data_IF_566363425354
#
_entry.id   IF_566363425354
#
_cell.length_a   1.000
_cell.length_b   1.000
_cell.length_c   1.000
_cell.angle_alpha   90.00
_cell.angle_beta   90.00
_cell.angle_gamma   90.00
#
_symmetry.space_group_name_H-M   'P 1'
#
loop_
_entity.id
_entity.type
_entity.pdbx_description
1 polymer ?
#
# COMPACT_ATOMS: atom_id res chain seq x y z
N UNK A 1 -9.73 3.88 -28.84
CA UNK A 1 -9.58 5.52 -28.84
C UNK A 1 -10.46 6.34 -28.25
N UNK A 2 -10.77 6.38 -27.20
CA UNK A 2 -11.61 7.23 -26.54
C UNK A 2 -10.62 8.30 -25.70
N UNK A 3 -10.72 9.23 -25.54
CA UNK A 3 -9.84 10.63 -25.35
C UNK A 3 -11.45 10.74 -24.28
N UNK A 4 -10.89 11.03 -22.97
CA UNK A 4 -11.62 11.72 -21.79
C UNK A 4 -11.10 12.74 -21.95
N UNK A 5 -11.66 14.07 -22.34
CA UNK A 5 -11.36 15.05 -22.33
C UNK A 5 -11.64 16.03 -21.01
N UNK A 6 -11.25 16.35 -20.26
CA UNK A 6 -11.83 17.38 -19.26
C UNK A 6 -12.54 18.53 -19.19
N UNK A 7 -14.13 18.94 -19.30
CA UNK A 7 -14.55 20.15 -19.86
C UNK A 7 -14.51 20.35 -17.94
N UNK A 8 -13.97 21.34 -17.64
CA UNK A 8 -13.89 22.24 -16.52
C UNK A 8 -14.97 22.40 -15.72
N UNK A 9 -15.29 21.97 -14.67
CA UNK A 9 -16.53 22.78 -13.73
C UNK A 9 -17.69 21.47 -13.27
N UNK A 10 -17.76 20.87 -13.87
CA UNK A 10 -18.85 18.92 -13.38
C UNK A 10 -18.00 17.94 -13.71
N UNK A 11 -17.83 16.58 -13.43
CA UNK A 11 -17.51 15.74 -13.74
C UNK A 11 -18.98 14.85 -14.00
N UNK A 12 -19.45 14.67 -15.35
CA UNK A 12 -20.44 13.70 -15.75
C UNK A 12 -19.68 13.16 -16.37
N UNK A 13 -19.54 11.67 -15.88
CA UNK A 13 -19.34 10.64 -16.04
C UNK A 13 -20.77 10.04 -16.80
N UNK A 14 -20.59 9.76 -18.03
CA UNK A 14 -21.24 9.00 -18.66
C UNK A 14 -20.79 7.51 -18.75
N UNK A 15 -21.37 6.43 -18.28
CA UNK A 15 -21.87 5.18 -18.38
C UNK A 15 -22.45 4.63 -19.39
N UNK A 16 -22.25 4.39 -20.60
CA UNK A 16 -22.72 2.90 -21.51
C UNK A 16 -22.68 2.03 -21.08
N UNK A 17 -23.71 1.00 -20.83
CA UNK A 17 -23.98 -0.29 -20.71
C UNK A 17 -24.62 -1.12 -21.65
N UNK A 18 -23.86 -1.75 -21.97
CA UNK A 18 -24.66 -2.86 -23.11
C UNK A 18 -25.05 -4.11 -22.11
N UNK A 19 -25.93 -4.60 -21.90
CA UNK A 19 -26.60 -5.55 -21.21
C UNK A 19 -27.18 -6.15 -22.53
N UNK A 20 -26.24 -7.96 -22.38
CA UNK A 20 -27.46 -9.13 -23.16
C UNK A 20 -28.60 -9.12 -22.50
N UNK A 21 -29.54 -9.82 -23.13
CA UNK A 21 -30.74 -10.18 -22.30
C UNK A 21 -30.82 -12.03 -22.76
N UNK A 22 -30.88 -12.40 -21.91
CA UNK A 22 -31.42 -14.10 -21.80
C UNK A 22 -32.50 -14.26 -22.33
N UNK A 23 -33.26 -13.25 -23.06
CA UNK A 23 -34.64 -13.94 -23.39
C UNK A 23 -34.71 -15.35 -24.17
N UNK A 24 -35.39 -16.02 -23.72
CA UNK A 24 -35.39 -17.50 -24.18
C UNK A 24 -36.62 -17.18 -25.54
N UNK A 25 -36.24 -17.33 -26.67
CA UNK A 25 -37.01 -16.90 -27.74
C UNK A 25 -36.62 -15.47 -28.27
N UNK A 26 -35.33 -15.45 -29.31
CA UNK A 26 -35.50 -14.60 -30.27
C UNK A 26 -33.73 -14.49 -30.64
N UNK A 27 -33.77 -14.70 -32.17
CA UNK A 27 -32.47 -14.60 -32.63
C UNK A 27 -31.74 -14.02 -32.97
N UNK A 28 -31.80 -12.64 -32.04
CA UNK A 28 -31.13 -10.75 -32.16
C UNK A 28 -30.64 -10.58 -30.86
N UNK A 29 -29.20 -10.64 -31.07
CA UNK A 29 -28.90 -9.23 -29.48
C UNK A 29 -29.50 -8.03 -29.50
N UNK A 30 -30.71 -8.02 -28.33
CA UNK A 30 -31.11 -7.07 -28.17
C UNK A 30 -30.31 -6.34 -26.88
N UNK A 31 -29.69 -4.66 -27.46
CA UNK A 31 -29.16 -3.99 -25.92
C UNK A 31 -29.66 -2.78 -26.09
N UNK A 32 -29.32 -2.41 -24.82
CA UNK A 32 -30.13 -1.13 -23.96
C UNK A 32 -28.86 -0.29 -23.90
N UNK A 33 -29.39 1.23 -23.81
CA UNK A 33 -28.53 2.19 -23.35
C UNK A 33 -29.29 2.44 -22.02
N UNK A 34 -28.32 2.66 -20.54
CA UNK A 34 -28.92 3.49 -19.52
C UNK A 34 -27.83 4.33 -19.51
N UNK A 35 -28.12 5.80 -19.18
CA UNK A 35 -27.03 6.92 -18.82
C UNK A 35 -27.86 7.03 -17.19
N UNK A 36 -26.40 7.11 -16.29
CA UNK A 36 -26.29 7.57 -15.41
C UNK A 36 -25.53 9.04 -15.47
N UNK A 37 -26.40 9.67 -14.24
CA UNK A 37 -25.72 11.30 -13.82
C UNK A 37 -25.00 11.10 -12.58
N UNK A 38 -23.98 11.33 -12.19
CA UNK A 38 -23.27 11.41 -10.95
C UNK A 38 -23.13 12.78 -10.37
N UNK A 39 -23.54 13.19 -9.06
CA UNK A 39 -22.86 14.16 -7.95
C UNK A 39 -21.41 14.09 -8.57
N UNK A 40 -20.85 15.34 -8.00
CA UNK A 40 -19.35 15.63 -7.44
C UNK A 40 -18.75 14.49 -6.00
N UNK A 41 -19.85 14.03 -5.50
CA UNK A 41 -19.60 12.64 -4.48
C UNK A 41 -19.95 11.40 -4.91
N UNK A 42 -20.38 11.18 -6.03
CA UNK A 42 -20.64 10.24 -6.69
C UNK A 42 -21.93 9.40 -6.30
N UNK A 43 -22.64 10.05 -5.59
CA UNK A 43 -24.23 9.94 -5.60
C UNK A 43 -24.96 10.23 -7.31
N UNK A 44 -25.73 9.25 -7.07
CA UNK A 44 -26.80 8.75 -8.55
C UNK A 44 -28.00 10.02 -8.25
N UNK A 45 -27.58 11.31 -9.22
CA UNK A 45 -28.47 12.42 -8.66
C UNK A 45 -29.95 12.13 -10.13
N UNK A 46 -29.37 11.76 -11.13
CA UNK A 46 -30.12 11.19 -12.24
C UNK A 46 -30.32 9.82 -12.99
N UNK A 47 -31.07 9.16 -13.15
CA UNK A 47 -31.62 8.07 -14.08
C UNK A 47 -32.55 8.23 -15.22
N UNK A 48 -32.61 7.92 -16.40
CA UNK A 48 -33.26 7.96 -17.91
C UNK A 48 -33.21 7.01 -18.26
N UNK A 49 -34.39 6.46 -18.27
CA UNK A 49 -34.85 5.35 -18.56
C UNK A 49 -34.42 4.75 -19.94
N UNK A 50 -35.08 3.05 -20.44
CA UNK A 50 -34.74 2.38 -21.40
C UNK A 50 -34.61 3.12 -22.34
N UNK A 51 -33.73 2.79 -23.63
CA UNK A 51 -33.94 2.89 -25.07
C UNK A 51 -33.28 1.39 -25.42
N UNK A 52 -34.54 1.23 -26.43
CA UNK A 52 -34.04 -0.19 -26.87
C UNK A 52 -33.31 0.35 -28.17
N UNK A 53 -32.17 0.14 -28.67
CA UNK A 53 -31.57 0.01 -30.04
C UNK A 53 -31.88 -1.13 -30.49
N UNK A 54 -32.89 -1.37 -31.55
CA UNK A 54 -33.11 -2.00 -32.44
C UNK A 54 -31.97 -1.56 -33.55
N UNK A 55 -31.25 -2.46 -33.86
CA UNK A 55 -30.22 -2.90 -35.39
C UNK A 55 -31.42 -3.04 -36.62
N UNK A 56 -32.01 -2.41 -36.84
CA UNK A 56 -32.87 -2.18 -38.24
C UNK A 56 -31.83 -2.19 -39.30
N UNK A 57 -31.63 -2.71 -39.89
CA UNK A 57 -30.31 -2.47 -41.16
C UNK A 57 -30.96 -1.49 -42.13
N UNK A 58 -29.86 -0.30 -43.14
CA UNK A 58 -30.50 0.54 -43.10
C UNK A 58 -31.01 0.75 -44.71
N UNK A 59 -31.95 1.39 -44.48
CA UNK A 59 -32.44 1.72 -46.03
C UNK A 59 -33.12 3.39 -45.42
N UNK A 60 -32.92 4.55 -46.54
CA UNK A 60 -32.72 5.57 -46.16
C UNK A 60 -34.06 6.59 -46.60
N UNK A 61 -34.40 7.59 -47.42
CA UNK A 61 -35.04 8.64 -46.78
C UNK A 61 -36.46 8.64 -46.38
N UNK A 62 -37.56 9.60 -45.47
CA UNK A 62 -38.65 9.61 -45.70
C UNK A 62 -39.65 8.84 -44.50
N UNK A 63 -39.75 9.46 -43.53
CA UNK A 63 -41.61 9.27 -42.22
C UNK A 63 -40.74 8.94 -40.96
N UNK A 64 -41.54 9.58 -40.32
CA UNK A 64 -41.98 9.64 -38.57
C UNK A 64 -42.12 8.39 -38.32
N UNK A 65 -41.82 7.60 -37.56
CA UNK A 65 -42.21 6.40 -36.43
C UNK A 65 -42.47 7.06 -35.39
N UNK A 66 -43.50 7.16 -34.79
CA UNK A 66 -44.51 7.26 -33.64
C UNK A 66 -44.44 5.76 -32.88
N UNK A 67 -43.57 5.90 -31.57
CA UNK A 67 -44.36 4.32 -31.11
C UNK A 67 -45.02 4.44 -30.13
N UNK A 68 -46.40 3.75 -30.67
CA UNK A 68 -47.35 3.84 -29.42
C UNK A 68 -47.24 2.69 -28.33
N UNK A 69 -47.29 2.42 -27.35
CA UNK A 69 -47.82 1.77 -26.24
C UNK A 69 -46.34 1.51 -25.14
N UNK A 70 -46.71 1.75 -23.88
CA UNK A 70 -46.31 1.56 -22.97
C UNK A 70 -46.94 1.38 -21.97
N UNK A 71 -47.14 0.05 -21.37
CA UNK A 71 -47.96 -0.35 -20.34
C UNK A 71 -47.04 -0.32 -19.21
N UNK A 72 -47.12 0.95 -18.04
CA UNK A 72 -46.64 0.87 -16.93
C UNK A 72 -47.47 0.06 -15.89
N UNK A 73 -46.60 -0.96 -15.14
CA UNK A 73 -46.92 -2.03 -14.35
C UNK A 73 -46.41 -0.61 -12.80
N UNK A 74 -47.85 -0.78 -11.94
CA UNK A 74 -46.69 0.37 -10.51
C UNK A 74 -46.03 -0.93 -9.27
N UNK A 75 -45.25 -0.82 -9.00
CA UNK A 75 -45.19 -2.20 -8.37
C UNK A 75 -43.57 -2.42 -8.04
N UNK A 76 -42.83 -2.66 -9.17
CA UNK A 76 -41.58 -3.38 -8.88
C UNK A 76 -40.47 -2.41 -8.66
N UNK A 77 -39.70 -1.93 -7.76
CA UNK A 77 -38.64 -1.94 -7.34
C UNK A 77 -37.58 -2.72 -7.33
N UNK A 78 -36.99 -2.90 -9.61
CA UNK A 78 -35.72 -3.33 -9.21
C UNK A 78 -34.90 -2.72 -9.01
N UNK A 79 -34.51 -2.64 -7.65
CA UNK A 79 -33.14 -1.95 -7.72
C UNK A 79 -31.82 -2.72 -8.14
N UNK A 80 -31.79 -2.21 -9.50
CA UNK A 80 -30.30 -3.10 -10.09
C UNK A 80 -28.88 -2.63 -9.38
N UNK A 81 -28.87 -2.82 -8.16
CA UNK A 81 -27.26 -1.73 -7.66
C UNK A 81 -26.76 -2.44 -9.18
N UNK A 82 -26.06 -1.56 -10.12
CA UNK A 82 -24.80 -1.79 -10.56
C UNK A 82 -23.95 -1.87 -9.97
N UNK A 83 -23.36 -2.77 -9.40
CA UNK A 83 -22.08 -3.20 -8.15
C UNK A 83 -21.12 -4.17 -9.52
N UNK A 84 -21.37 -4.19 -10.67
CA UNK A 84 -20.74 -5.23 -11.15
C UNK A 84 -19.61 -4.50 -11.70
N UNK A 85 -18.50 -4.88 -11.84
CA UNK A 85 -16.79 -4.24 -12.04
C UNK A 85 -17.49 -4.89 -14.06
N UNK A 86 -17.33 -3.76 -14.65
CA UNK A 86 -17.00 -3.93 -16.43
C UNK A 86 -16.00 -4.42 -16.75
N UNK A 87 -15.07 -4.25 -16.38
CA UNK A 87 -13.36 -4.51 -16.98
C UNK A 87 -12.94 -5.98 -16.34
N UNK A 88 -12.33 -6.53 -16.90
CA UNK A 88 -11.45 -7.72 -16.51
C UNK A 88 -10.98 -7.51 -14.66
N UNK A 89 -11.21 -8.27 -14.27
CA UNK A 89 -9.88 -8.29 -13.36
C UNK A 89 -8.82 -9.12 -13.24
N UNK A 90 -7.58 -7.89 -12.82
CA UNK A 90 -6.14 -8.88 -13.14
C UNK A 90 -5.55 -9.27 -11.69
N UNK A 91 -4.81 -9.80 -11.04
CA UNK A 91 -4.50 -10.45 -9.93
C UNK A 91 -3.04 -9.22 -9.81
N UNK A 92 -3.19 -9.48 -8.29
CA UNK A 92 -1.85 -8.44 -8.25
C UNK A 92 -1.35 -9.42 -7.05
N UNK A 93 -0.16 -10.44 -7.46
CA UNK A 93 0.85 -10.73 -6.29
C UNK A 93 1.52 -10.25 -5.65
N UNK A 94 2.11 -10.14 -4.66
CA UNK A 94 3.14 -9.07 -3.52
C UNK A 94 4.21 -10.82 -2.99
N UNK A 95 5.00 -10.29 -3.40
CA UNK A 95 6.03 -11.33 -3.05
C UNK A 95 7.02 -10.37 -1.41
N UNK A 96 7.32 -10.83 -0.69
CA UNK A 96 8.46 -10.69 0.23
C UNK A 96 9.52 -11.13 0.21
N UNK A 97 10.88 -10.04 0.29
CA UNK A 97 12.47 -10.77 0.27
C UNK A 97 13.09 -9.84 1.43
N UNK A 98 13.90 -10.39 1.54
CA UNK A 98 15.08 -10.28 2.70
C UNK A 98 14.53 -10.62 3.97
N UNK A 99 15.15 -10.44 4.69
CA UNK A 99 15.15 -11.24 6.77
C UNK A 99 14.00 -10.42 7.37
N UNK A 100 13.76 -8.44 7.05
CA UNK A 100 13.15 -8.07 7.51
C UNK A 100 11.58 -8.06 7.31
N UNK A 101 10.86 -7.44 8.28
CA UNK A 101 9.28 -7.54 8.22
C UNK A 101 8.57 -6.07 8.01
N UNK A 102 7.88 -5.74 7.51
CA UNK A 102 7.05 -4.58 7.23
C UNK A 102 5.95 -5.19 6.70
N UNK A 103 4.53 -3.95 6.40
CA UNK A 103 3.30 -4.03 5.85
C UNK A 103 3.49 -3.34 4.88
N UNK A 104 2.97 -4.02 3.85
CA UNK A 104 2.56 -3.56 2.30
C UNK A 104 0.68 -3.16 2.32
N UNK A 105 0.65 -1.71 2.12
CA UNK A 105 -1.11 -1.01 1.65
C UNK A 105 -1.00 -1.53 0.09
N UNK A 106 -2.19 -1.12 -0.25
CA UNK A 106 -2.91 -1.00 -1.48
C UNK A 106 -3.71 0.34 -1.39
N UNK A 107 -3.79 1.31 -2.79
CA UNK A 107 -5.26 1.87 -2.79
C UNK A 107 -5.06 1.85 -4.62
N UNK A 108 -6.56 1.54 -4.71
CA UNK A 108 -7.54 1.19 -3.92
C UNK A 108 -7.32 -0.13 -3.22
N UNK A 109 -7.88 0.16 -1.72
CA UNK A 109 -8.12 -1.30 -0.71
C UNK A 109 -7.96 -2.54 -0.77
N UNK A 110 -7.20 -3.36 -1.14
CA UNK A 110 -7.16 -4.92 -1.38
C UNK A 110 -6.24 -5.44 -0.94
N UNK A 111 -5.00 -5.25 -1.02
CA UNK A 111 -3.69 -5.74 -0.33
C UNK A 111 -3.81 -4.72 1.09
N UNK A 112 -3.42 -5.34 1.82
CA UNK A 112 -3.20 -5.07 3.51
C UNK A 112 -2.21 -6.89 3.73
N UNK A 113 -0.77 -6.77 3.85
CA UNK A 113 -0.39 -7.59 4.43
C UNK A 113 0.78 -7.60 4.63
N UNK A 114 1.54 -8.99 5.44
CA UNK A 114 3.16 -8.68 6.03
C UNK A 114 4.12 -9.79 5.56
N UNK A 115 3.01 -10.52 4.64
CA UNK A 115 4.00 -12.15 4.18
C UNK A 115 3.25 -11.83 2.84
N UNK A 116 3.75 -13.12 1.83
CA UNK A 116 3.15 -13.30 0.20
C UNK A 116 1.82 -13.22 0.31
N UNK A 117 0.82 -12.13 -0.33
CA UNK A 117 -0.23 -12.12 -0.69
C UNK A 117 -0.62 -12.15 -1.88
N UNK A 118 -1.85 -11.79 -2.49
CA UNK A 118 -2.66 -11.13 -3.53
C UNK A 118 -3.82 -10.81 -3.74
N UNK A 119 -4.22 -10.12 -4.61
CA UNK A 119 -5.89 -9.56 -4.53
C UNK A 119 -5.86 -8.97 -5.78
N UNK A 120 -7.13 -9.34 -6.30
CA UNK A 120 -7.94 -8.83 -7.85
C UNK A 120 -8.43 -7.54 -7.27
N UNK A 121 -8.41 -6.73 -8.83
CA UNK A 121 -7.73 -5.53 -8.51
C UNK A 121 -8.37 -5.30 -10.45
N UNK A 122 -9.59 -4.31 -10.47
CA UNK A 122 -9.79 -3.76 -11.85
C UNK A 122 -8.67 -3.34 -12.93
N UNK A 123 -8.83 -3.87 -14.29
CA UNK A 123 -7.83 -3.34 -14.98
C UNK A 123 -7.97 -2.05 -15.33
N UNK A 124 -7.02 -1.49 -16.28
CA UNK A 124 -6.66 -0.40 -16.21
C UNK A 124 -7.03 1.07 -15.41
N UNK A 125 -7.18 0.43 -14.43
CA UNK A 125 -7.38 1.11 -13.14
C UNK A 125 -5.50 1.40 -11.90
N UNK A 126 -5.38 2.44 -11.80
CA UNK A 126 -4.06 2.87 -11.07
C UNK A 126 -4.23 2.17 -9.77
N UNK A 127 -3.11 1.02 -9.32
CA UNK A 127 -2.87 0.48 -7.98
C UNK A 127 -1.65 0.96 -7.39
N UNK A 128 -1.84 1.94 -6.28
CA UNK A 128 -0.79 2.47 -5.55
C UNK A 128 -0.27 1.42 -4.49
N UNK A 129 0.92 1.13 -4.32
CA UNK A 129 1.23 -0.02 -3.18
C UNK A 129 2.23 1.03 -2.72
N UNK A 130 2.37 0.93 -1.15
CA UNK A 130 2.94 1.71 0.10
C UNK A 130 3.56 0.72 1.11
N UNK A 131 4.64 0.61 0.89
CA UNK A 131 5.32 -0.02 2.18
C UNK A 131 5.94 0.61 3.26
N UNK A 132 5.54 0.06 4.60
CA UNK A 132 5.95 0.82 5.72
C UNK A 132 6.66 -0.51 6.30
N UNK A 133 7.78 -0.47 6.58
CA UNK A 133 8.75 -1.04 7.13
C UNK A 133 8.52 -1.40 8.83
N UNK A 134 8.46 -2.20 9.38
CA UNK A 134 8.01 -2.37 10.77
C UNK A 134 9.33 -1.75 11.84
N UNK A 135 8.99 -1.37 12.89
CA UNK A 135 10.10 -1.09 13.93
C UNK A 135 11.15 -1.43 13.61
N UNK A 136 12.22 -1.06 13.44
CA UNK A 136 13.59 -1.70 13.27
C UNK A 136 14.14 -2.23 12.15
N UNK A 137 13.32 -2.05 10.72
CA UNK A 137 13.37 -2.62 9.71
C UNK A 137 13.69 -1.64 8.71
N UNK A 138 14.49 -2.01 7.82
CA UNK A 138 14.29 -0.97 6.52
C UNK A 138 13.68 -1.46 5.28
N UNK A 139 12.94 -0.40 4.99
CA UNK A 139 12.32 -1.12 2.85
C UNK A 139 13.73 -0.86 1.91
N UNK A 140 14.00 -1.93 1.24
CA UNK A 140 15.32 -1.42 0.73
C UNK A 140 14.78 -0.95 -0.83
N UNK A 141 13.20 -1.39 -1.45
CA UNK A 141 12.34 -1.55 -1.82
C UNK A 141 11.62 -2.37 -2.99
N UNK A 142 10.99 -1.75 -3.93
CA UNK A 142 10.11 -2.45 -4.93
C UNK A 142 10.91 -3.29 -6.17
N UNK A 143 10.76 -3.94 -6.64
CA UNK A 143 11.31 -4.73 -7.90
C UNK A 143 9.70 -5.55 -8.39
N UNK A 144 10.24 -5.77 -9.72
CA UNK A 144 8.98 -6.10 -10.68
C UNK A 144 7.76 -5.60 -11.01
N UNK A 145 6.65 -6.09 -11.62
CA UNK A 145 5.69 -5.46 -12.11
C UNK A 145 5.69 -4.24 -12.28
N UNK A 146 7.06 -3.32 -13.06
CA UNK A 146 7.12 -1.66 -13.32
C UNK A 146 7.05 -1.12 -12.20
N UNK A 147 7.25 -1.86 -10.72
CA UNK A 147 8.11 -1.31 -9.42
C UNK A 147 9.40 -0.89 -9.46
N UNK A 148 10.17 0.09 -8.87
CA UNK A 148 11.36 -0.49 -9.06
C UNK A 148 11.64 1.23 -7.61
N UNK A 149 13.07 1.00 -6.82
CA UNK A 149 13.29 1.58 -5.62
C UNK A 149 12.24 1.77 -5.00
N UNK A 150 12.16 2.94 -3.58
CA UNK A 150 11.44 2.73 -2.48
C UNK A 150 10.62 3.97 -2.25
N UNK A 151 10.27 4.71 -3.29
CA UNK A 151 8.63 5.26 -3.59
C UNK A 151 7.58 4.50 -3.51
N UNK A 152 6.50 4.81 -3.29
CA UNK A 152 5.23 4.43 -3.62
C UNK A 152 4.96 4.02 -5.03
N UNK A 153 4.98 2.55 -5.20
CA UNK A 153 4.54 2.18 -6.21
C UNK A 153 3.30 2.42 -7.01
N UNK A 154 3.32 2.96 -8.19
CA UNK A 154 2.20 3.04 -8.94
C UNK A 154 1.77 1.97 -9.97
N UNK A 155 1.30 0.71 -10.34
CA UNK A 155 0.81 -0.03 -11.37
C UNK A 155 -0.71 0.20 -12.09
N UNK A 156 -0.58 0.05 -13.44
CA UNK A 156 -1.54 -0.32 -14.52
C UNK A 156 -2.04 -1.50 -15.05
N UNK A 157 -3.02 -1.84 -14.52
CA UNK A 157 -2.73 -3.48 -14.62
C UNK A 157 -3.44 -4.10 -16.29
N UNK A 158 -2.36 -4.42 -17.06
CA UNK A 158 -2.95 -4.81 -18.14
C UNK A 158 -2.76 -6.43 -18.09
N UNK A 159 -2.29 -6.71 -17.49
CA UNK A 159 -2.58 -8.37 -16.98
C UNK A 159 -2.20 -8.54 -15.41
N UNK A 160 -2.25 -10.03 -15.02
CA UNK A 160 -1.46 -10.81 -13.74
C UNK A 160 -0.30 -10.01 -13.48
N UNK A 161 -0.01 -9.47 -12.27
CA UNK A 161 1.25 -8.72 -12.04
C UNK A 161 1.67 -9.06 -10.95
N UNK A 162 3.08 -9.77 -10.92
CA UNK A 162 4.00 -9.76 -9.75
C UNK A 162 4.70 -8.89 -9.45
N UNK A 163 4.70 -8.41 -7.97
CA UNK A 163 5.48 -7.46 -7.26
C UNK A 163 5.87 -7.60 -6.22
N UNK A 164 7.61 -7.50 -6.31
CA UNK A 164 8.43 -7.71 -4.94
C UNK A 164 8.89 -7.08 -3.64
N UNK A 165 8.38 -6.78 -2.53
CA UNK A 165 8.81 -5.29 -1.93
C UNK A 165 9.63 -5.96 -0.93
N UNK A 166 11.41 -5.92 -0.88
CA UNK A 166 12.10 -6.28 0.18
C UNK A 166 12.39 -5.50 1.02
N UNK A 167 12.28 -6.10 2.63
CA UNK A 167 12.31 -5.76 3.69
C UNK A 167 13.97 -6.19 4.34
N UNK A 168 14.13 -5.90 4.88
CA UNK A 168 16.22 -6.00 5.32
C UNK A 168 16.27 -5.42 6.86
N UNK A 169 16.79 -6.28 7.47
CA UNK A 169 17.23 -5.69 8.99
C UNK A 169 18.26 -4.16 8.61
N UNK A 170 17.90 -3.47 9.73
CA UNK A 170 19.07 -2.25 9.86
C UNK A 170 20.03 -2.83 10.05
N UNK A 171 20.87 -3.49 9.39
CA UNK A 171 22.49 -3.80 9.68
C UNK A 171 23.51 -2.59 9.45
N UNK A 172 22.76 -1.21 9.28
CA UNK A 172 23.91 0.29 9.27
C UNK A 172 24.02 0.38 10.67
N UNK A 173 22.68 0.30 11.29
CA UNK A 173 22.72 0.65 12.61
C UNK A 173 22.59 -0.46 14.04
N UNK A 174 23.62 -1.52 14.08
CA UNK A 174 23.27 -2.59 14.97
C UNK A 174 24.13 -1.97 16.19
N UNK A 175 23.49 -2.26 17.33
CA UNK A 175 24.02 -2.12 18.92
C UNK A 175 24.50 -3.67 19.29
N UNK A 176 25.29 -3.84 19.88
CA UNK A 176 25.62 -5.21 20.24
C UNK A 176 26.12 -5.01 21.75
N UNK A 177 24.95 -6.31 22.38
CA UNK A 177 25.08 -5.79 23.98
C UNK A 177 25.63 -7.77 23.95
N UNK A 178 26.97 -8.10 24.54
CA UNK A 178 27.15 -8.77 24.79
C UNK A 178 26.52 -10.23 26.25
N UNK A 179 26.39 -11.02 26.06
CA UNK A 179 25.60 -12.00 26.87
C UNK A 179 26.41 -12.28 28.05
N UNK A 180 26.17 -13.07 28.90
CA UNK A 180 26.81 -13.42 30.17
C UNK A 180 27.72 -14.53 29.21
N UNK A 181 27.90 -15.28 28.70
CA UNK A 181 28.26 -16.29 27.95
C UNK A 181 29.40 -15.62 27.06
N UNK A 182 30.67 -16.00 26.78
CA UNK A 182 31.27 -15.27 25.55
C UNK A 182 30.49 -15.97 24.03
N UNK A 183 29.87 -15.31 23.19
CA UNK A 183 30.00 -15.62 21.93
C UNK A 183 28.08 -15.74 22.01
N UNK A 184 27.25 -15.68 22.94
CA UNK A 184 26.33 -15.20 23.03
C UNK A 184 24.98 -14.08 23.19
N UNK A 185 25.94 -13.13 22.43
CA UNK A 185 25.60 -11.77 22.67
C UNK A 185 24.10 -11.31 21.56
N UNK A 186 23.76 -10.31 21.71
CA UNK A 186 22.51 -10.36 21.27
C UNK A 186 22.87 -8.84 20.71
N UNK A 187 22.12 -8.53 19.35
CA UNK A 187 21.93 -7.39 18.16
C UNK A 187 20.94 -6.72 18.16
N UNK A 188 20.96 -5.27 18.67
CA UNK A 188 19.53 -4.40 18.26
C UNK A 188 19.87 -3.66 17.77
N UNK A 189 18.96 -2.69 17.06
CA UNK A 189 18.73 -2.09 15.84
C UNK A 189 19.18 -0.47 16.10
N UNK A 190 18.62 -0.16 17.81
CA UNK A 190 18.27 1.05 18.31
C UNK A 190 19.19 0.99 19.64
N UNK A 191 19.62 2.11 19.89
CA UNK A 191 20.51 2.51 21.43
C UNK A 191 19.39 1.70 22.72
N UNK A 192 18.29 2.54 22.46
CA UNK A 192 16.65 2.28 23.24
C UNK A 192 16.80 0.59 23.36
N UNK A 193 16.50 0.21 22.30
CA UNK A 193 16.08 -1.34 22.61
C UNK A 193 17.16 -1.80 22.88
N UNK A 194 18.82 -1.53 23.05
CA UNK A 194 19.55 -2.18 23.41
C UNK A 194 19.66 -1.77 25.18
N UNK A 195 19.08 -1.06 25.21
CA UNK A 195 19.24 -0.62 26.68
C UNK A 195 18.24 -1.24 27.18
N UNK A 196 17.28 -1.43 26.74
CA UNK A 196 15.74 -2.48 27.31
C UNK A 196 16.26 -3.49 27.65
N UNK A 197 16.83 -4.06 26.57
CA UNK A 197 17.50 -5.09 26.62
C UNK A 197 18.50 -6.08 27.38
N UNK A 198 19.26 -4.77 27.73
CA UNK A 198 20.79 -4.92 28.61
C UNK A 198 20.06 -5.53 30.13
N UNK A 199 20.91 -6.38 30.42
CA UNK A 199 21.18 -6.79 31.83
C UNK A 199 21.64 -5.86 32.96
N UNK A 200 21.43 -5.36 34.16
CA UNK A 200 22.58 -4.75 34.66
C UNK A 200 23.63 -4.85 35.23
N UNK A 201 24.32 -4.05 34.78
CA UNK A 201 25.69 -3.85 34.42
C UNK A 201 26.52 -4.60 33.36
N UNK A 202 25.96 -4.45 32.20
CA UNK A 202 25.89 -5.02 30.91
C UNK A 202 26.71 -3.58 30.23
N UNK A 203 27.50 -4.15 29.41
CA UNK A 203 28.58 -3.06 27.92
C UNK A 203 27.10 -2.98 26.61
N UNK A 204 26.87 -1.91 26.72
CA UNK A 204 26.31 -1.74 25.35
C UNK A 204 27.50 -1.29 23.95
N UNK A 205 27.65 -1.90 23.32
CA UNK A 205 28.28 -1.53 22.17
C UNK A 205 27.84 -0.90 20.99
N UNK A 206 28.12 0.43 20.27
CA UNK A 206 27.60 0.77 19.29
C UNK A 206 28.51 1.50 18.35
N UNK A 207 27.92 1.34 17.07
CA UNK A 207 29.44 2.06 16.11
C UNK A 207 29.51 3.40 16.21
N UNK A 208 30.25 3.58 15.31
CA UNK A 208 30.91 4.77 15.08
C UNK A 208 29.68 5.89 13.72
N UNK A 209 28.57 5.94 13.97
CA UNK A 209 27.43 6.53 13.40
C UNK A 209 26.33 7.22 13.91
N UNK A 210 25.63 7.90 13.48
CA UNK A 210 24.45 8.80 13.53
C UNK A 210 23.42 7.38 14.15
N UNK A 211 22.61 7.70 15.29
CA UNK A 211 21.37 7.43 15.92
C UNK A 211 20.67 8.55 15.98
N UNK A 212 19.52 8.55 14.85
CA UNK A 212 18.24 9.26 15.43
C UNK A 212 17.05 9.11 16.00
N UNK A 213 17.57 9.08 17.27
CA UNK A 213 16.65 8.84 18.68
C UNK A 213 16.59 8.94 19.35
N UNK A 214 15.88 8.66 20.55
CA UNK A 214 15.93 9.31 21.91
C UNK A 214 16.21 8.25 23.08
N UNK A 215 17.18 8.38 24.00
CA UNK A 215 17.47 7.23 24.78
C UNK A 215 17.07 7.62 25.67
N UNK A 216 16.03 6.92 26.38
CA UNK A 216 15.71 6.76 27.85
C UNK A 216 16.14 6.17 28.91
N UNK A 217 16.86 5.97 30.03
CA UNK A 217 17.73 5.78 30.81
C UNK A 217 16.52 5.68 32.06
N UNK A 218 15.67 5.03 31.67
CA UNK A 218 14.35 4.90 32.70
C UNK A 218 14.33 3.98 34.54
N UNK A 219 15.24 2.89 33.76
CA UNK A 219 15.46 1.60 34.80
C UNK A 219 16.06 1.57 35.69
N UNK A 220 16.12 0.91 36.70
CA UNK A 220 17.23 0.86 37.95
C UNK A 220 18.00 0.13 37.91
N UNK A 221 18.92 0.81 36.62
CA UNK A 221 20.80 -0.39 36.57
C UNK A 221 21.21 0.28 35.82
N UNK A 222 22.64 -0.07 36.11
CA UNK A 222 23.77 0.36 35.56
C UNK A 222 24.12 -0.19 34.15
N UNK A 223 24.29 0.96 32.97
CA UNK A 223 25.10 0.46 32.09
C UNK A 223 26.13 1.25 31.24
N UNK A 224 26.80 0.27 30.64
CA UNK A 224 28.26 0.91 30.19
C UNK A 224 27.74 0.87 28.78
N UNK A 225 27.67 2.16 28.29
CA UNK A 225 27.81 2.59 26.48
C UNK A 225 28.58 2.76 26.18
N UNK A 226 29.43 1.85 25.11
CA UNK A 226 30.51 1.90 24.70
C UNK A 226 30.33 2.23 22.80
N UNK A 227 30.55 3.68 22.00
CA UNK A 227 30.08 3.76 21.40
C UNK A 227 31.28 4.17 20.44
N UNK A 228 31.20 4.36 19.18
CA UNK A 228 32.31 4.42 18.42
C UNK A 228 33.52 3.22 17.60
N UNK A 229 32.63 1.82 17.68
CA UNK A 229 32.96 0.88 17.31
C UNK A 229 32.65 0.87 15.48
N UNK A 230 33.75 0.26 14.88
CA UNK A 230 33.64 -0.64 13.97
C UNK A 230 32.64 -1.70 13.30
N UNK A 231 32.26 -1.79 12.10
CA UNK A 231 31.18 -2.62 11.92
C UNK A 231 31.20 -4.11 12.69
N UNK A 232 32.44 -4.62 12.82
CA UNK A 232 32.82 -5.89 13.42
C UNK A 232 32.69 -5.63 15.15
N UNK A 233 32.90 -4.86 15.42
CA UNK A 233 32.76 -4.49 17.58
C UNK A 233 34.19 -4.73 17.63
N UNK A 234 35.50 -4.65 16.88
CA UNK A 234 36.76 -5.14 16.96
C UNK A 234 37.63 -3.83 17.60
N UNK A 235 37.25 -2.84 16.77
CA UNK A 235 38.09 -1.40 17.36
C UNK A 235 37.13 -0.27 17.01
N UNK A 236 37.51 0.53 18.37
CA UNK A 236 36.88 1.85 18.20
C UNK A 236 37.66 3.08 17.37
N UNK A 237 36.74 3.45 16.23
CA UNK A 237 37.47 4.31 15.23
C UNK A 237 37.03 5.70 14.94
N UNK A 238 35.72 5.76 16.31
CA UNK A 238 35.12 7.19 16.38
C UNK A 238 34.48 7.46 17.51
N UNK A 239 33.63 8.17 17.19
CA UNK A 239 32.24 8.56 18.34
C UNK A 239 30.57 8.05 17.71
N UNK A 240 29.96 7.56 18.77
CA UNK A 240 28.74 7.20 18.41
C UNK A 240 27.65 8.63 18.64
N UNK A 241 26.77 9.15 17.67
CA UNK A 241 26.29 9.91 17.92
C UNK A 241 24.62 10.21 17.79
N UNK A 242 24.03 10.27 18.91
CA UNK A 242 22.92 10.47 19.40
C UNK A 242 21.85 11.41 19.13
N UNK A 243 21.44 12.00 17.92
CA UNK A 243 21.06 13.09 17.53
C UNK A 243 19.42 12.89 17.66
N UNK A 244 19.16 13.08 19.17
CA UNK A 244 18.03 13.30 19.82
C UNK A 244 18.12 13.79 21.40
N UNK A 245 17.58 13.48 22.35
CA UNK A 245 17.31 13.78 24.00
C UNK A 245 17.85 12.61 24.26
N UNK A 246 18.90 12.55 25.14
CA UNK A 246 19.38 11.40 26.33
C UNK A 246 18.76 11.99 27.57
N UNK A 247 17.81 10.85 27.86
CA UNK A 247 17.11 11.69 29.69
C UNK A 247 18.05 10.37 30.44
N UNK A 248 18.11 11.00 31.11
CA UNK A 248 18.62 9.81 33.02
C UNK A 248 17.63 10.02 33.59
N UNK A 249 17.17 8.63 34.16
CA UNK A 249 15.73 8.85 35.13
C UNK A 249 16.36 7.93 36.11
N UNK A 250 16.24 6.85 36.71
CA UNK A 250 16.24 6.14 37.37
C UNK A 250 17.47 5.18 37.29
N UNK A 251 18.84 5.26 37.60
CA UNK A 251 19.86 4.61 36.78
C UNK A 251 21.29 5.41 36.89
N UNK A 252 22.42 4.31 36.22
CA UNK A 252 23.04 5.08 35.81
C UNK A 252 23.83 4.49 34.45
N UNK A 253 24.07 5.77 33.76
CA UNK A 253 24.56 5.38 32.42
C UNK A 253 26.24 5.80 32.68
N UNK A 254 27.20 4.79 32.48
CA UNK A 254 28.16 5.51 32.32
C UNK A 254 28.80 5.38 30.48
N UNK A 255 29.28 6.53 29.99
CA UNK A 255 29.11 6.46 28.58
C UNK A 255 30.88 6.72 28.10
N UNK A 256 30.96 6.18 26.99
CA UNK A 256 32.35 6.03 26.39
C UNK A 256 32.37 6.54 24.83
N UNK A 257 32.57 7.88 24.34
CA UNK A 257 32.69 8.14 23.17
C UNK A 257 31.76 8.00 22.82
N UNK A 258 30.96 8.53 23.29
CA UNK A 258 29.21 9.24 22.83
C UNK A 258 29.08 11.13 22.58
N UNK A 259 28.31 11.48 21.51
CA UNK A 259 28.43 12.54 21.54
C UNK A 259 26.64 12.52 21.45
N UNK A 260 26.04 13.21 22.21
CA UNK A 260 24.62 13.90 22.04
C UNK A 260 24.25 15.78 21.28
N UNK A 261 23.91 15.18 20.04
CA UNK A 261 23.14 16.37 19.71
C UNK A 261 21.81 16.89 19.89
#
# INVERSE_FOLDING_TARGET
MNLLKPFAGTLICLVVLLLPVEHASADTPSYYLKRWVFDAAGGLTASTGYRNLSVAGQSSPLGIAASSGYRNYPGFLHSVAAEGNLLPDYTVSLSFAGSGTGLVTSFPVGIQCNIDCSAPFNAYFPVTLTATADQYMIFFGWSGGGCSGTAPCTITLTGNTTVSATFDDDTAHMVYVPGAIPGTGTYYTTLQAAYDGADPGSTVSAWAISYLENLTCGMEKSILLKGGYDQEYTSQTGYTILDGVLTIGRGVLTVDRLIVK
#
